data_IF_129469462717
#
_entry.id   IF_129469462717
#
_cell.length_a   1.000
_cell.length_b   1.000
_cell.length_c   1.000
_cell.angle_alpha   90.00
_cell.angle_beta   90.00
_cell.angle_gamma   90.00
#
_symmetry.space_group_name_H-M   'P 1'
#
loop_
_entity.id
_entity.type
_entity.pdbx_description
1 polymer ?
#
# COMPACT_ATOMS: atom_id res chain seq x y z
N UNK A 1 -15.12 10.02 -0.71
CA UNK A 1 -13.67 10.55 -0.55
C UNK A 1 -13.39 9.56 1.12
N UNK A 2 -14.64 10.93 2.02
CA UNK A 2 -14.61 10.03 3.31
C UNK A 2 -14.44 8.76 3.20
N UNK A 3 -15.71 8.11 3.02
CA UNK A 3 -16.37 6.94 2.90
C UNK A 3 -15.10 6.13 2.92
N UNK A 4 -14.89 5.82 1.79
CA UNK A 4 -13.82 5.35 0.90
C UNK A 4 -12.63 5.32 2.10
N UNK A 5 -11.65 6.17 2.71
CA UNK A 5 -11.05 6.27 3.49
C UNK A 5 -11.51 5.71 4.78
N UNK A 6 -13.09 5.85 5.17
CA UNK A 6 -13.13 4.68 6.61
C UNK A 6 -13.36 3.40 6.24
N UNK A 7 -13.65 2.82 4.95
CA UNK A 7 -13.63 1.65 4.68
C UNK A 7 -12.13 1.21 4.59
N UNK A 8 -11.28 1.81 3.66
CA UNK A 8 -10.00 1.11 3.56
C UNK A 8 -9.05 1.31 5.07
N UNK A 9 -9.66 1.78 6.17
CA UNK A 9 -9.13 1.96 7.47
C UNK A 9 -9.86 0.35 8.21
N UNK A 10 -11.30 0.32 7.86
CA UNK A 10 -11.96 -1.08 8.51
C UNK A 10 -11.31 -2.01 7.96
N UNK A 11 -10.74 -1.94 6.82
CA UNK A 11 -10.48 -3.30 6.41
C UNK A 11 -9.08 -3.49 6.85
N UNK A 12 -8.01 -2.41 7.00
CA UNK A 12 -6.84 -2.61 7.67
C UNK A 12 -6.78 -2.89 8.88
N UNK A 13 -7.55 -2.25 9.48
CA UNK A 13 -7.89 -3.07 10.99
C UNK A 13 -7.91 -4.06 11.11
N UNK A 14 -9.69 -4.34 10.31
CA UNK A 14 -9.74 -6.02 10.26
C UNK A 14 -8.81 -6.91 10.04
N UNK A 15 -7.83 -6.62 9.11
CA UNK A 15 -6.69 -7.61 8.85
C UNK A 15 -6.02 -7.78 9.72
N UNK A 16 -5.17 -6.42 10.37
CA UNK A 16 -4.56 -7.02 11.54
C UNK A 16 -4.73 -7.43 12.39
N UNK A 17 -5.86 -6.97 12.89
CA UNK A 17 -6.65 -8.18 14.11
C UNK A 17 -6.79 -9.59 13.77
N UNK A 18 -6.74 -10.00 12.45
CA UNK A 18 -7.13 -11.71 11.84
C UNK A 18 -5.22 -11.97 11.93
N UNK A 19 -4.39 -11.09 11.50
CA UNK A 19 -3.05 -11.39 11.61
C UNK A 19 -2.92 -11.76 13.34
N UNK A 20 -3.05 -11.05 14.25
CA UNK A 20 -2.68 -10.48 15.58
C UNK A 20 -3.30 -11.89 16.44
N UNK A 21 -4.77 -12.05 16.14
CA UNK A 21 -5.34 -13.15 16.52
C UNK A 21 -5.44 -14.85 16.17
N UNK A 22 -4.93 -14.87 15.16
CA UNK A 22 -4.79 -16.21 14.16
C UNK A 22 -3.50 -17.17 14.71
N UNK A 23 -2.93 -17.58 14.97
CA UNK A 23 -2.26 -18.28 15.12
C UNK A 23 -1.40 -18.80 13.99
N UNK A 24 -2.13 -19.45 12.82
CA UNK A 24 -1.70 -19.72 11.98
C UNK A 24 -1.02 -18.63 10.60
N UNK A 25 -1.84 -17.50 10.99
CA UNK A 25 -0.89 -16.23 10.49
C UNK A 25 0.53 -15.82 11.06
N UNK A 26 1.10 -16.48 12.36
CA UNK A 26 2.90 -15.99 12.55
C UNK A 26 3.31 -16.36 12.08
N UNK A 27 3.61 -16.05 10.28
CA UNK A 27 4.47 -16.18 9.70
C UNK A 27 4.99 -15.21 9.04
N UNK A 28 6.37 -15.01 8.40
CA UNK A 28 7.50 -14.11 8.12
C UNK A 28 6.87 -13.23 7.16
N UNK A 29 6.07 -14.20 6.05
CA UNK A 29 5.50 -12.96 5.42
C UNK A 29 4.37 -12.64 5.70
N UNK A 30 3.25 -12.91 6.50
CA UNK A 30 2.34 -12.39 7.53
C UNK A 30 2.93 -11.39 7.98
N UNK A 31 3.95 -11.05 9.23
CA UNK A 31 4.20 -9.88 9.23
C UNK A 31 4.67 -8.90 8.47
N UNK A 32 4.69 -8.87 7.33
CA UNK A 32 5.48 -7.99 6.49
C UNK A 32 4.00 -7.46 5.99
N UNK A 33 2.56 -8.79 5.54
CA UNK A 33 1.89 -8.18 5.29
C UNK A 33 0.85 -7.24 6.55
N UNK A 34 0.93 -7.78 7.88
CA UNK A 34 0.79 -6.29 8.52
C UNK A 34 1.46 -5.12 9.05
N UNK A 35 2.64 -5.46 8.79
CA UNK A 35 3.48 -4.26 8.48
C UNK A 35 2.66 -3.26 7.62
N UNK A 36 2.49 -3.52 6.04
CA UNK A 36 1.47 -2.59 5.04
C UNK A 36 -0.13 -2.61 5.67
N UNK A 37 -0.70 -3.32 6.54
CA UNK A 37 -1.59 -3.11 7.09
C UNK A 37 -1.40 -1.42 8.00
N UNK A 38 -0.60 -1.75 8.81
CA UNK A 38 -0.25 -0.65 9.56
C UNK A 38 -0.17 0.53 8.89
N UNK A 39 0.87 0.45 7.87
CA UNK A 39 1.34 1.49 6.77
C UNK A 39 0.36 2.36 6.19
N UNK A 40 -0.51 1.45 6.15
CA UNK A 40 -1.76 2.24 4.98
C UNK A 40 -3.10 2.40 5.83
N UNK A 41 -3.39 1.74 7.37
CA UNK A 41 -3.43 2.72 8.40
C UNK A 41 -3.48 4.38 8.77
N UNK A 42 -2.02 4.22 9.02
CA UNK A 42 -1.22 5.63 9.00
C UNK A 42 -2.10 6.37 7.88
N UNK A 43 -1.13 6.02 6.96
CA UNK A 43 -1.79 7.11 5.64
C UNK A 43 -3.36 7.37 5.79
N UNK A 44 -4.31 6.46 5.15
CA UNK A 44 -5.45 6.19 5.39
C UNK A 44 -5.84 7.47 6.37
N UNK A 45 -5.58 7.33 7.55
CA UNK A 45 -5.66 8.38 8.65
C UNK A 45 -5.22 9.96 8.30
N UNK A 46 -4.22 9.59 8.01
CA UNK A 46 -3.42 11.36 7.79
C UNK A 46 -4.29 11.86 6.52
N UNK A 47 -4.58 10.84 5.30
CA UNK A 47 -5.67 11.43 4.26
C UNK A 47 -7.04 12.26 4.58
N UNK A 48 -7.20 11.30 5.90
CA UNK A 48 -8.69 11.68 6.34
C UNK A 48 -8.54 12.89 6.91
N UNK A 49 -7.48 12.91 7.81
CA UNK A 49 -7.10 14.12 8.15
C UNK A 49 -7.25 15.25 7.38
N UNK A 50 -6.79 15.34 6.49
CA UNK A 50 -6.50 16.41 5.31
C UNK A 50 -7.92 16.56 4.49
N UNK A 51 -8.34 15.38 4.52
CA UNK A 51 -9.41 15.78 3.58
C UNK A 51 -10.80 16.38 4.62
N UNK A 52 -10.68 16.12 5.81
CA UNK A 52 -11.38 16.48 6.92
C UNK A 52 -11.31 18.21 6.66
N UNK A 53 -9.93 18.53 7.08
CA UNK A 53 -9.50 19.74 7.25
C UNK A 53 -10.05 21.03 5.57
N UNK A 54 -9.16 20.33 4.84
CA UNK A 54 -9.98 20.72 3.49
C UNK A 54 -11.51 21.07 3.61
N UNK A 55 -12.63 19.88 4.03
CA UNK A 55 -13.96 20.01 3.67
C UNK A 55 -14.65 21.23 4.94
N UNK A 56 -13.55 21.43 6.23
CA UNK A 56 -14.61 22.21 6.98
C UNK A 56 -14.31 23.71 6.37
N UNK A 57 -13.36 23.98 5.56
CA UNK A 57 -12.11 25.30 5.19
C UNK A 57 -13.54 25.55 4.19
N UNK A 58 -13.92 24.27 3.20
CA UNK A 58 -14.17 24.79 2.23
C UNK A 58 -15.91 24.81 2.72
N UNK A 59 -16.51 24.64 3.48
CA UNK A 59 -17.94 24.74 4.01
C UNK A 59 -18.24 25.99 5.05
N UNK A 60 -16.98 26.18 5.38
CA UNK A 60 -16.56 27.65 6.41
C UNK A 60 -16.71 28.82 5.37
N UNK A 61 -16.34 27.92 3.71
CA UNK A 61 -15.81 29.60 2.92
C UNK A 61 -14.12 30.19 3.46
N UNK A 62 -13.53 29.81 4.27
CA UNK A 62 -12.37 30.48 4.66
C UNK A 62 -11.08 29.81 4.44
N UNK A 63 -10.14 30.73 4.13
CA UNK A 63 -8.66 30.06 3.53
C UNK A 63 -7.42 30.20 5.00
N UNK A 64 -8.10 29.20 5.41
CA UNK A 64 -7.23 28.82 7.09
C UNK A 64 -6.52 28.13 6.89
N UNK A 65 -5.24 28.75 7.65
CA UNK A 65 -4.11 28.04 8.16
C UNK A 65 -4.02 27.41 9.52
N UNK A 66 -3.75 26.78 9.97
CA UNK A 66 -3.46 25.78 11.14
C UNK A 66 -2.20 25.77 11.50
N UNK A 67 -1.41 25.88 12.93
CA UNK A 67 -0.41 25.37 13.22
C UNK A 67 -0.19 23.94 12.71
N UNK A 68 -1.23 22.74 12.82
CA UNK A 68 -1.18 21.76 12.26
C UNK A 68 -1.18 21.13 10.48
N UNK A 69 -1.36 22.19 10.01
CA UNK A 69 -1.05 22.02 8.30
C UNK A 69 0.48 21.57 7.71
N UNK A 70 1.54 22.24 8.43
CA UNK A 70 2.50 21.41 8.34
C UNK A 70 3.24 20.52 8.67
N UNK A 71 2.40 20.50 9.64
CA UNK A 71 2.77 18.13 10.46
C UNK A 71 1.74 17.43 9.63
N UNK A 72 0.50 17.70 8.96
CA UNK A 72 0.21 16.67 8.14
C UNK A 72 0.69 16.55 6.84
N UNK A 73 1.11 18.23 6.49
CA UNK A 73 1.62 18.07 4.67
C UNK A 73 2.91 16.82 5.19
N UNK A 74 3.54 16.88 6.39
CA UNK A 74 4.94 15.90 6.52
C UNK A 74 4.17 14.67 6.52
N UNK A 75 3.20 14.69 7.29
CA UNK A 75 2.78 12.76 7.75
C UNK A 75 2.36 12.43 6.59
N UNK A 76 1.95 13.23 5.58
CA UNK A 76 1.66 12.63 4.28
C UNK A 76 2.51 11.94 3.57
N UNK A 77 3.51 12.57 3.43
CA UNK A 77 4.75 12.49 2.66
C UNK A 77 5.36 11.19 3.50
N UNK A 78 5.73 11.20 4.94
CA UNK A 78 5.98 10.41 5.60
C UNK A 78 5.41 8.73 5.58
N UNK A 79 3.79 8.82 5.40
CA UNK A 79 3.27 7.94 5.74
C UNK A 79 3.10 7.42 4.23
N UNK A 80 3.24 7.96 2.97
CA UNK A 80 3.19 7.32 1.33
C UNK A 80 4.38 6.52 1.08
N UNK A 81 5.09 6.81 1.82
CA UNK A 81 6.84 6.61 1.58
C UNK A 81 6.64 5.24 2.15
N UNK A 82 6.14 4.76 3.75
CA UNK A 82 6.62 4.18 4.22
C UNK A 82 5.50 3.02 3.99
N UNK A 83 4.39 3.73 3.40
CA UNK A 83 3.47 2.75 2.76
C UNK A 83 4.06 1.94 0.97
N UNK A 84 4.88 2.43 0.52
CA UNK A 84 5.50 2.15 -0.90
C UNK A 84 6.71 1.40 -0.70
N UNK A 85 7.10 1.75 0.41
CA UNK A 85 8.79 0.94 0.88
C UNK A 85 8.43 -0.70 1.23
N UNK A 86 6.65 -0.88 2.24
CA UNK A 86 6.42 -1.88 2.87
C UNK A 86 6.22 -2.58 1.75
N UNK A 87 5.71 -2.50 0.44
CA UNK A 87 5.03 -3.14 -0.53
C UNK A 87 6.12 -3.32 -1.28
N UNK A 88 7.71 -2.35 -1.41
CA UNK A 88 8.45 -3.02 -1.61
C UNK A 88 9.34 -4.40 -1.16
N UNK A 89 9.58 -3.69 0.24
CA UNK A 89 10.06 -4.89 0.76
C UNK A 89 9.40 -6.18 0.51
N UNK A 90 7.89 -6.51 0.89
CA UNK A 90 7.52 -7.90 0.20
C UNK A 90 7.79 -8.21 -0.67
N UNK A 91 8.00 -7.45 -2.22
CA UNK A 91 8.79 -7.96 -3.14
C UNK A 91 9.64 -8.36 -2.92
N UNK A 92 10.69 -7.66 -2.53
CA UNK A 92 11.86 -8.18 -2.07
C UNK A 92 11.93 -9.48 -1.06
N UNK A 93 11.85 -9.61 -0.52
CA UNK A 93 11.51 -10.83 0.27
C UNK A 93 10.89 -12.06 -0.46
N UNK A 94 9.75 -11.78 -1.71
CA UNK A 94 9.60 -12.76 -2.40
C UNK A 94 10.66 -13.24 -3.13
N UNK A 95 11.32 -12.24 -3.88
CA UNK A 95 12.22 -12.49 -4.41
C UNK A 95 13.56 -13.48 -3.91
N UNK A 96 13.91 -13.35 -2.85
CA UNK A 96 14.69 -13.59 -2.13
C UNK A 96 14.50 -14.99 -2.45
N UNK A 97 13.40 -15.16 -1.42
CA UNK A 97 12.66 -16.66 -1.35
C UNK A 97 12.69 -17.55 -2.31
N UNK A 98 12.86 -17.08 -3.67
CA UNK A 98 12.44 -17.60 -5.32
C UNK A 98 13.47 -17.65 -5.51
N UNK A 99 14.40 -16.66 -5.51
CA UNK A 99 15.96 -17.13 -6.24
C UNK A 99 17.03 -17.51 -5.24
N UNK A 100 16.84 -17.17 -3.77
CA UNK A 100 18.04 -17.58 -3.00
C UNK A 100 17.31 -18.51 -2.18
N UNK A 101 16.78 -19.57 -2.08
CA UNK A 101 15.91 -20.60 -0.93
C UNK A 101 16.67 -20.99 -0.11
N UNK A 102 17.94 -21.51 -0.05
CA UNK A 102 18.90 -21.47 0.58
C UNK A 102 19.74 -20.54 1.69
N UNK A 103 19.68 -19.53 1.25
CA UNK A 103 20.00 -18.22 2.32
C UNK A 103 19.40 -17.82 3.30
N UNK A 104 19.25 -18.33 4.21
CA UNK A 104 18.73 -18.45 5.83
C UNK A 104 18.84 -17.30 6.44
N UNK A 105 19.77 -16.53 6.09
CA UNK A 105 20.02 -15.35 6.69
C UNK A 105 19.23 -14.13 6.56
N UNK A 106 18.55 -13.86 5.14
CA UNK A 106 17.85 -13.02 4.32
C UNK A 106 16.45 -13.08 4.72
N UNK A 107 16.38 -14.81 5.05
CA UNK A 107 15.14 -15.24 5.73
C UNK A 107 14.64 -15.05 7.33
N UNK A 108 15.87 -14.87 7.94
CA UNK A 108 15.38 -14.75 9.71
C UNK A 108 13.95 -13.43 10.16
N UNK A 109 13.43 -13.56 11.20
CA UNK A 109 12.65 -12.97 11.88
C UNK A 109 13.82 -11.53 12.17
N UNK A 110 14.97 -11.64 12.41
CA UNK A 110 15.04 -11.12 13.15
C UNK A 110 16.50 -9.61 12.02
N UNK A 111 16.14 -10.23 10.99
CA UNK A 111 16.53 -9.67 9.55
C UNK A 111 15.11 -8.46 8.97
N UNK A 112 14.26 -9.42 8.96
CA UNK A 112 13.28 -8.81 8.68
C UNK A 112 12.51 -7.86 9.20
N UNK A 113 12.73 -7.74 10.57
CA UNK A 113 11.94 -6.81 11.63
C UNK A 113 13.18 -5.77 11.16
N UNK A 114 14.35 -5.78 11.44
CA UNK A 114 15.50 -4.52 11.46
C UNK A 114 14.83 -4.06 9.69
N UNK A 115 15.04 -4.58 8.34
CA UNK A 115 14.50 -3.97 7.77
C UNK A 115 13.52 -3.25 7.63
N UNK A 116 12.39 -3.78 8.52
CA UNK A 116 11.02 -2.90 8.65
C UNK A 116 11.50 -1.52 9.05
N UNK A 117 12.30 -1.64 10.87
CA UNK A 117 12.52 -0.48 11.23
C UNK A 117 13.32 0.33 10.21
N UNK A 118 14.43 0.11 9.86
CA UNK A 118 14.81 0.91 8.94
C UNK A 118 14.08 1.53 7.53
N UNK A 119 12.83 1.03 7.00
CA UNK A 119 12.21 1.26 5.92
C UNK A 119 11.78 2.20 6.73
N UNK A 120 10.83 2.41 8.38
CA UNK A 120 10.27 3.43 9.11
C UNK A 120 10.96 4.48 9.45
N UNK A 121 12.18 3.84 9.51
CA UNK A 121 13.33 5.20 9.38
C UNK A 121 13.47 6.16 8.73
N UNK A 122 13.54 5.44 7.51
CA UNK A 122 13.61 6.04 6.67
C UNK A 122 12.60 7.26 5.60
N UNK A 123 11.35 6.67 6.17
CA UNK A 123 10.47 6.91 5.93
C UNK A 123 9.83 8.22 6.19
N UNK A 124 10.44 8.45 7.63
CA UNK A 124 9.97 9.91 8.63
C UNK A 124 11.16 10.68 9.05
N UNK A 125 12.68 9.82 8.14
CA UNK A 125 13.75 10.71 8.31
C UNK A 125 13.73 11.24 6.53
N UNK A 126 13.22 11.57 5.98
CA UNK A 126 13.58 11.68 4.30
C UNK A 126 12.82 13.03 4.23
N UNK A 127 11.24 13.08 4.81
CA UNK A 127 10.56 14.12 3.91
C UNK A 127 10.74 15.36 5.95
N UNK A 128 11.73 15.10 6.44
CA UNK A 128 11.92 15.78 8.13
C UNK A 128 12.87 16.90 7.42
N UNK A 129 13.29 17.15 6.58
CA UNK A 129 14.23 17.93 5.26
C UNK A 129 13.48 19.47 5.13
N UNK A 130 12.02 18.72 4.80
CA UNK A 130 11.03 19.72 4.26
C UNK A 130 10.60 20.39 5.32
N UNK A 131 10.84 20.12 6.00
CA UNK A 131 10.29 21.06 7.55
C UNK A 131 11.22 22.35 7.82
N UNK A 132 12.69 21.81 7.68
CA UNK A 132 13.32 23.02 8.41
C UNK A 132 13.56 23.70 6.93
N UNK A 133 13.73 23.57 5.42
CA UNK A 133 13.81 24.39 4.56
C UNK A 133 12.48 25.50 4.03
N UNK A 134 11.18 24.84 4.88
CA UNK A 134 10.13 25.42 4.68
C UNK A 134 9.49 25.46 3.23
N UNK A 135 9.81 23.98 2.70
CA UNK A 135 9.55 24.42 0.85
C UNK A 135 7.63 23.04 1.32
N UNK A 136 7.17 22.50 2.27
CA UNK A 136 5.92 22.59 2.66
C UNK A 136 5.15 23.88 3.42
N UNK A 137 4.09 24.06 2.39
CA UNK A 137 3.07 25.37 1.97
C UNK A 137 1.96 25.58 2.29
N UNK A 138 1.22 26.38 2.81
CA UNK A 138 -0.23 26.19 2.38
C UNK A 138 -0.69 26.89 1.06
N UNK A 139 -1.30 25.70 0.12
CA UNK A 139 -1.91 25.80 -1.24
C UNK A 139 -3.03 26.39 -1.15
N UNK A 140 -3.46 27.69 -1.17
CA UNK A 140 -4.85 27.88 -0.91
C UNK A 140 -6.17 27.64 -2.08
N UNK A 141 -5.21 26.91 -3.12
CA UNK A 141 -6.47 26.93 -4.20
C UNK A 141 -6.85 25.54 -4.30
N UNK A 142 -5.78 24.87 -3.18
CA UNK A 142 -6.57 22.63 -2.68
C UNK A 142 -6.63 23.51 -1.76
N UNK A 143 -6.44 23.75 -0.77
CA UNK A 143 -6.76 24.21 1.09
C UNK A 143 -6.16 23.16 1.57
N UNK A 144 -4.85 22.66 1.22
CA UNK A 144 -3.80 21.93 1.69
C UNK A 144 -2.36 22.35 1.88
N UNK A 145 -1.77 21.70 3.04
CA UNK A 145 -0.33 21.76 2.79
C UNK A 145 0.45 21.09 2.12
N UNK A 146 1.03 21.19 1.38
CA UNK A 146 1.96 20.52 0.16
C UNK A 146 3.12 21.32 -0.12
N UNK A 147 4.09 20.43 -0.70
CA UNK A 147 5.28 21.41 -1.45
C UNK A 147 4.80 21.64 -2.58
N UNK A 148 4.94 22.87 -3.32
CA UNK A 148 4.26 23.55 -4.50
C UNK A 148 4.73 22.65 -5.84
N UNK A 149 3.27 22.89 -6.32
CA UNK A 149 3.43 21.85 -7.56
C UNK A 149 4.25 22.50 -8.59
N UNK A 150 5.17 23.69 -9.00
CA UNK A 150 5.61 23.74 -9.79
C UNK A 150 7.25 22.81 -10.02
N UNK A 151 7.78 23.15 -10.84
CA UNK A 151 9.25 22.47 -11.03
C UNK A 151 9.96 22.65 -10.02
N UNK A 152 10.39 21.78 -9.32
CA UNK A 152 11.63 22.23 -7.81
C UNK A 152 12.58 21.00 -7.74
N UNK A 153 13.49 21.26 -6.86
CA UNK A 153 14.05 19.83 -6.34
C UNK A 153 13.91 19.43 -5.48
N UNK A 154 12.70 19.88 -4.70
CA UNK A 154 12.00 19.24 -3.32
C UNK A 154 10.99 18.02 -4.09
N UNK A 155 10.06 18.86 -4.78
CA UNK A 155 9.40 18.17 -5.46
C UNK A 155 9.67 17.02 -6.34
N UNK A 156 10.72 16.92 -7.06
CA UNK A 156 11.19 16.08 -7.89
C UNK A 156 12.23 15.15 -6.88
N UNK A 157 12.71 14.91 -5.79
CA UNK A 157 12.88 14.31 -4.57
C UNK A 157 11.86 13.61 -4.04
N UNK A 158 11.15 14.36 -3.67
CA UNK A 158 9.53 13.61 -3.35
C UNK A 158 9.22 12.61 -4.38
N UNK A 159 8.92 12.73 -5.11
CA UNK A 159 8.24 12.22 -6.08
C UNK A 159 8.92 11.20 -6.62
N UNK A 160 10.26 10.49 -6.54
CA UNK A 160 11.44 10.08 -6.70
C UNK A 160 11.10 9.00 -5.60
N UNK A 161 11.73 9.59 -4.45
CA UNK A 161 11.48 8.40 -3.39
C UNK A 161 10.65 8.13 -3.05
N UNK A 162 9.45 9.23 -3.12
CA UNK A 162 8.29 8.48 -2.17
C UNK A 162 7.39 7.56 -2.95
N UNK A 163 7.50 7.57 -4.06
CA UNK A 163 6.35 7.33 -5.26
C UNK A 163 7.62 6.26 -6.58
N UNK A 164 8.16 7.32 -7.21
CA UNK A 164 8.39 6.33 -8.75
C UNK A 164 9.32 5.55 -8.39
N UNK A 165 10.72 5.78 -7.23
CA UNK A 165 11.96 4.46 -6.55
C UNK A 165 11.00 2.84 -6.56
N UNK A 166 10.01 2.81 -5.65
CA UNK A 166 10.05 2.49 -5.12
C UNK A 166 8.91 1.37 -5.90
N UNK A 167 7.83 2.07 -6.96
CA UNK A 167 6.90 1.59 -7.48
C UNK A 167 8.01 1.03 -8.98
N UNK A 168 8.87 1.63 -9.62
CA UNK A 168 9.80 0.86 -10.49
C UNK A 168 10.50 -0.78 -9.75
N UNK A 169 10.98 -0.48 -9.18
CA UNK A 169 11.52 -1.27 -8.14
C UNK A 169 11.05 -2.67 -8.34
N UNK A 170 10.01 -2.30 -7.57
CA UNK A 170 9.04 -3.88 -7.57
C UNK A 170 7.89 -4.18 -8.93
N UNK A 171 8.00 -3.62 -9.22
CA UNK A 171 7.74 -3.62 -11.06
C UNK A 171 8.82 -4.35 -11.82
N UNK A 172 9.91 -3.74 -11.84
CA UNK A 172 11.24 -4.64 -12.39
C UNK A 172 11.64 -5.93 -11.39
N UNK A 173 11.40 -5.92 -9.93
CA UNK A 173 11.17 -6.96 -9.51
C UNK A 173 10.41 -8.29 -9.70
N UNK A 174 8.92 -7.96 -9.92
CA UNK A 174 8.06 -8.99 -10.37
C UNK A 174 8.27 -9.05 -11.54
N UNK A 175 8.65 -8.29 -12.81
CA UNK A 175 9.09 -8.98 -14.33
C UNK A 175 10.36 -9.90 -13.99
N UNK A 176 11.16 -9.80 -13.28
CA UNK A 176 12.08 -11.02 -13.07
C UNK A 176 11.25 -12.39 -12.57
N UNK A 177 10.32 -12.40 -11.40
CA UNK A 177 9.67 -13.11 -11.19
C UNK A 177 8.92 -13.81 -12.02
N UNK A 178 7.94 -13.26 -12.76
CA UNK A 178 7.62 -13.91 -13.92
C UNK A 178 7.70 -14.63 -14.89
N UNK A 179 9.43 -14.07 -15.30
CA UNK A 179 9.88 -14.71 -16.25
C UNK A 179 10.86 -15.96 -15.73
N UNK A 180 11.36 -16.29 -14.37
CA UNK A 180 12.17 -17.30 -13.87
C UNK A 180 10.64 -18.37 -14.08
N UNK A 181 9.68 -17.69 -13.41
CA UNK A 181 8.75 -19.04 -12.85
C UNK A 181 8.08 -19.50 -14.64
N UNK A 182 7.87 -18.18 -15.80
CA UNK A 182 7.73 -19.11 -16.98
C UNK A 182 8.76 -20.13 -17.68
N UNK A 183 10.23 -19.44 -17.01
CA UNK A 183 11.33 -20.92 -17.44
C UNK A 183 11.37 -21.48 -16.92
N UNK A 184 11.08 -21.66 -15.71
CA UNK A 184 10.84 -22.89 -15.11
C UNK A 184 9.77 -24.18 -15.44
N UNK A 185 8.66 -23.32 -15.74
CA UNK A 185 7.32 -23.93 -15.94
C UNK A 185 7.71 -24.34 -17.21
N UNK A 186 8.52 -24.03 -18.31
CA UNK A 186 9.18 -24.61 -19.49
C UNK A 186 9.95 -25.51 -19.22
N UNK A 187 10.57 -26.06 -18.41
CA UNK A 187 11.81 -27.10 -18.16
C UNK A 187 10.92 -28.24 -17.03
N UNK A 188 9.71 -27.87 -16.36
CA UNK A 188 9.05 -28.31 -15.39
C UNK A 188 8.14 -29.20 -16.26
N UNK A 189 7.83 -29.18 -17.37
CA UNK A 189 6.95 -29.92 -18.02
C UNK A 189 8.22 -31.03 -18.29
N UNK A 190 8.87 -31.33 -17.98
CA UNK A 190 9.59 -32.34 -18.06
C UNK A 190 9.66 -33.23 -16.48
N UNK A 191 9.36 -32.78 -15.08
CA UNK A 191 9.49 -33.26 -14.08
C UNK A 191 7.99 -33.04 -13.31
N UNK A 192 7.46 -33.93 -13.17
CA UNK A 192 5.81 -34.10 -12.59
C UNK A 192 6.02 -33.43 -11.32
N UNK A 193 6.91 -33.51 -10.04
CA UNK A 193 6.67 -33.24 -8.52
C UNK A 193 6.62 -31.84 -8.28
N UNK A 194 7.22 -30.74 -8.99
CA UNK A 194 7.53 -29.67 -9.19
C UNK A 194 6.02 -28.78 -9.61
N UNK A 195 5.43 -29.02 -10.56
CA UNK A 195 4.28 -28.64 -11.05
C UNK A 195 3.43 -27.81 -9.42
N UNK A 196 3.40 -28.51 -8.49
CA UNK A 196 2.43 -27.45 -7.96
C UNK A 196 2.86 -26.95 -6.91
N UNK A 197 3.78 -26.94 -6.68
CA UNK A 197 5.22 -25.49 -6.14
C UNK A 197 4.79 -24.27 -7.33
N UNK A 198 5.32 -24.73 -8.53
CA UNK A 198 5.24 -23.40 -9.76
C UNK A 198 3.99 -22.52 -9.51
N UNK A 199 2.41 -23.23 -9.75
CA UNK A 199 1.38 -23.08 -9.82
C UNK A 199 1.02 -22.24 -8.43
N UNK A 200 1.28 -22.67 -7.04
CA UNK A 200 0.97 -21.36 -6.47
C UNK A 200 1.82 -20.74 -6.68
N UNK A 201 3.38 -20.45 -6.75
CA UNK A 201 4.00 -19.28 -6.98
C UNK A 201 3.71 -18.54 -7.88
N UNK A 202 3.35 -18.96 -9.43
CA UNK A 202 2.72 -18.05 -10.38
C UNK A 202 1.46 -17.27 -10.20
N UNK A 203 0.42 -17.99 -9.25
CA UNK A 203 -1.10 -17.85 -8.85
C UNK A 203 -0.78 -16.18 -7.54
N UNK A 204 0.41 -15.89 -6.89
CA UNK A 204 0.97 -15.57 -5.92
C UNK A 204 1.78 -14.26 -6.89
N UNK A 205 1.92 -15.06 -7.73
CA UNK A 205 2.89 -13.61 -8.84
C UNK A 205 1.96 -12.85 -9.37
N UNK A 206 0.91 -13.59 -10.00
CA UNK A 206 -0.01 -12.83 -11.14
C UNK A 206 -0.96 -11.98 -9.77
N UNK A 207 -1.20 -12.84 -8.10
CA UNK A 207 -2.04 -11.87 -7.77
C UNK A 207 -1.11 -10.52 -7.30
N UNK A 208 -0.13 -10.33 -7.41
CA UNK A 208 0.49 -9.23 -7.07
C UNK A 208 0.54 -8.29 -7.98
N UNK A 209 1.29 -8.64 -9.47
CA UNK A 209 1.36 -7.64 -10.55
C UNK A 209 0.09 -7.00 -10.67
N UNK A 210 -1.36 -7.74 -10.27
CA UNK A 210 -2.72 -7.07 -10.23
C UNK A 210 -2.70 -6.17 -9.53
N UNK A 211 -2.65 -6.32 -7.84
CA UNK A 211 -2.60 -5.22 -7.28
C UNK A 211 -1.64 -3.97 -7.07
N UNK A 212 -0.19 -4.09 -7.97
CA UNK A 212 0.85 -3.15 -8.25
C UNK A 212 0.13 -2.72 -9.70
N UNK A 213 -0.52 -3.20 -10.51
CA UNK A 213 -1.42 -2.82 -11.62
C UNK A 213 -2.23 -1.39 -11.66
N UNK A 214 -3.44 -2.07 -10.44
CA UNK A 214 -4.15 -1.50 -10.00
C UNK A 214 -3.74 -0.09 -9.22
N UNK A 215 -2.41 -0.06 -7.94
CA UNK A 215 -1.63 0.62 -7.85
C UNK A 215 -1.31 2.10 -8.95
N UNK A 216 -0.77 1.64 -9.75
CA UNK A 216 -0.27 2.43 -11.12
C UNK A 216 -1.36 2.99 -11.67
N UNK A 217 -2.25 2.14 -12.50
CA UNK A 217 -3.60 2.63 -12.91
C UNK A 217 -4.42 3.90 -12.29
N UNK A 218 -4.80 3.50 -11.08
CA UNK A 218 -5.09 4.42 -10.01
C UNK A 218 -4.37 5.59 -9.44
N UNK A 219 -3.42 5.60 -9.41
CA UNK A 219 -2.57 6.59 -9.10
C UNK A 219 -1.87 7.56 -10.78
N UNK A 220 -2.04 6.93 -11.63
CA UNK A 220 -1.68 7.70 -13.01
C UNK A 220 -2.52 9.02 -12.91
N UNK A 221 -3.82 8.81 -13.34
CA UNK A 221 -4.48 10.27 -13.06
C UNK A 221 -3.92 11.24 -12.34
N UNK A 222 -3.07 10.86 -10.80
CA UNK A 222 -2.83 12.03 -9.78
C UNK A 222 -1.06 12.48 -10.53
N UNK A 223 0.09 11.40 -11.03
CA UNK A 223 0.51 11.98 -12.09
C UNK A 223 0.83 12.48 -12.81
N UNK A 224 -0.15 11.98 -13.90
CA UNK A 224 -0.49 12.59 -15.22
C UNK A 224 -0.62 14.64 -14.71
N UNK A 225 -1.59 14.70 -13.30
CA UNK A 225 -2.20 16.07 -13.08
C UNK A 225 -0.94 16.62 -12.88
N UNK A 226 0.19 15.93 -11.96
CA UNK A 226 1.48 16.51 -11.31
C UNK A 226 2.23 16.85 -12.56
N UNK A 227 2.14 16.23 -13.33
CA UNK A 227 3.14 16.45 -14.99
C UNK A 227 2.79 17.35 -15.16
N UNK A 228 1.40 17.80 -15.74
CA UNK A 228 0.57 18.70 -16.35
C UNK A 228 1.14 19.94 -15.82
N UNK A 229 1.44 19.96 -14.53
CA UNK A 229 1.62 21.31 -13.57
C UNK A 229 2.80 21.41 -13.51
N UNK A 230 3.65 20.79 -14.47
CA UNK A 230 4.76 21.43 -15.06
C UNK A 230 5.10 22.46 -15.83
N UNK A 231 4.13 22.08 -17.33
CA UNK A 231 3.93 23.02 -18.27
C UNK A 231 2.79 24.18 -18.34
N UNK A 232 1.32 23.95 -17.32
CA UNK A 232 0.36 24.58 -17.30
C UNK A 232 0.42 24.94 -15.64
N UNK A 233 -0.58 26.05 -15.54
CA UNK A 233 -1.01 26.55 -14.43
C UNK A 233 -2.89 25.41 -14.72
N UNK A 234 -2.58 24.31 -13.75
CA UNK A 234 -3.82 23.69 -13.42
C UNK A 234 -4.54 24.41 -12.51
N UNK A 235 -6.21 24.08 -13.37
CA UNK A 235 -7.30 24.74 -12.87
C UNK A 235 -7.60 24.13 -11.00
N UNK A 236 -7.68 25.32 -9.97
CA UNK A 236 -7.72 25.05 -8.61
C UNK A 236 -8.49 23.22 -8.37
N UNK A 237 -9.63 23.24 -9.14
CA UNK A 237 -10.17 21.52 -8.68
C UNK A 237 -9.54 20.14 -9.14
N UNK A 238 -8.38 20.25 -9.70
CA UNK A 238 -7.91 19.14 -10.74
C UNK A 238 -7.34 17.83 -9.69
N UNK A 239 -6.30 18.72 -8.59
CA UNK A 239 -5.64 17.52 -7.83
C UNK A 239 -6.83 17.46 -6.62
N UNK A 240 -7.56 17.98 -6.63
CA UNK A 240 -8.77 17.15 -5.41
C UNK A 240 -10.39 16.24 -6.56
N UNK A 241 -10.05 16.66 -7.61
CA UNK A 241 -10.87 15.52 -8.73
C UNK A 241 -9.97 14.46 -8.78
N UNK A 242 -8.41 14.40 -8.83
CA UNK A 242 -7.53 13.39 -8.93
C UNK A 242 -7.14 12.51 -7.72
N UNK A 243 -7.86 12.98 -6.45
CA UNK A 243 -7.78 12.24 -5.07
C UNK A 243 -8.91 11.53 -5.06
N UNK A 244 -10.00 11.89 -5.89
CA UNK A 244 -11.16 10.84 -5.85
C UNK A 244 -10.64 9.49 -6.47
N UNK A 245 -9.69 9.06 -7.50
CA UNK A 245 -9.07 7.89 -8.23
C UNK A 245 -8.32 7.41 -7.23
N UNK A 246 -7.25 8.01 -6.30
CA UNK A 246 -6.39 7.91 -5.19
C UNK A 246 -7.39 6.87 -4.29
N UNK A 247 -7.69 7.31 -3.72
CA UNK A 247 -8.80 7.25 -2.59
C UNK A 247 -9.74 5.50 -2.80
N UNK A 248 -10.00 5.02 -3.69
CA UNK A 248 -10.56 3.96 -4.33
C UNK A 248 -9.70 2.74 -4.42
N UNK A 249 -7.99 3.23 -4.42
CA UNK A 249 -7.49 2.70 -4.85
C UNK A 249 -6.94 1.64 -3.72
N UNK A 250 -6.75 2.60 -2.41
CA UNK A 250 -6.77 2.17 -1.09
C UNK A 250 -7.69 0.94 -0.77
N UNK A 251 -8.89 0.89 -1.15
CA UNK A 251 -9.79 -0.52 -0.74
C UNK A 251 -9.38 -1.00 -1.82
N UNK A 252 -9.29 -1.29 -3.02
CA UNK A 252 -8.86 -2.00 -4.16
C UNK A 252 -7.54 -2.55 -3.36
N UNK A 253 -6.18 -2.23 -2.96
CA UNK A 253 -5.28 -2.76 -2.47
C UNK A 253 -5.21 -3.90 -1.49
N UNK A 254 -6.63 -3.10 -0.41
CA UNK A 254 -6.88 -4.26 0.61
C UNK A 254 -7.94 -5.20 0.77
N UNK A 255 -8.70 -4.98 -0.47
CA UNK A 255 -9.36 -5.76 -0.69
C UNK A 255 -8.43 -6.92 -1.45
N UNK A 256 -7.39 -6.78 -2.38
CA UNK A 256 -6.58 -7.50 -3.21
C UNK A 256 -5.60 -8.22 -2.00
N UNK A 257 -5.25 -7.79 -0.88
CA UNK A 257 -4.55 -8.14 -0.04
C UNK A 257 -5.05 -9.34 0.83
N UNK A 258 -6.10 -9.08 1.13
CA UNK A 258 -7.22 -10.10 1.88
C UNK A 258 -7.37 -10.95 0.56
N UNK A 259 -8.23 -10.95 -0.31
CA UNK A 259 -8.40 -12.30 -1.50
C UNK A 259 -6.84 -13.11 -1.90
N UNK A 260 -5.89 -12.40 -1.78
CA UNK A 260 -4.42 -13.43 -2.09
C UNK A 260 -4.12 -13.66 -0.80
N UNK A 261 -4.11 -13.12 0.54
CA UNK A 261 -3.27 -14.01 1.63
C UNK A 261 -4.21 -15.09 2.17
N UNK A 262 -3.76 -16.40 1.44
CA UNK A 262 -4.37 -17.46 1.87
C UNK A 262 -5.27 -17.65 3.35
N UNK A 263 -4.13 -17.55 4.15
CA UNK A 263 -4.69 -17.95 5.37
C UNK A 263 -5.72 -16.97 6.25
N UNK A 264 -5.26 -15.65 5.41
CA UNK A 264 -6.50 -14.62 6.28
C UNK A 264 -8.14 -15.13 5.23
N UNK A 265 -7.84 -15.21 4.25
CA UNK A 265 -9.51 -16.35 3.31
C UNK A 265 -9.76 -17.08 3.65
N UNK A 266 -9.01 -17.92 4.54
CA UNK A 266 -9.04 -19.39 4.95
C UNK A 266 -9.91 -19.28 6.16
N UNK A 267 -9.53 -18.11 7.16
CA UNK A 267 -9.98 -17.58 8.51
C UNK A 267 -11.04 -17.11 8.38
N UNK A 268 -11.47 -16.38 7.42
CA UNK A 268 -13.29 -15.72 7.10
C UNK A 268 -13.71 -16.51 6.75
N UNK A 269 -13.34 -17.86 5.84
CA UNK A 269 -14.34 -18.70 5.35
C UNK A 269 -14.55 -19.98 6.77
N UNK A 270 -13.37 -20.38 7.03
CA UNK A 270 -13.76 -20.94 7.92
C UNK A 270 -15.09 -20.35 8.68
N UNK A 271 -15.05 -19.21 9.67
CA UNK A 271 -15.76 -18.45 10.31
C UNK A 271 -17.28 -18.23 9.30
N UNK A 272 -17.29 -18.04 8.12
CA UNK A 272 -18.67 -18.17 7.73
C UNK A 272 -19.28 -19.95 7.32
N UNK A 273 -18.32 -20.50 7.38
CA UNK A 273 -18.75 -22.08 7.23
C UNK A 273 -19.11 -22.98 8.74
N UNK A 274 -18.32 -22.29 9.42
CA UNK A 274 -18.69 -23.08 11.15
C UNK A 274 -20.51 -22.23 11.30
N UNK A 275 -20.80 -20.84 10.50
CA UNK A 275 -22.29 -20.47 10.93
C UNK A 275 -23.37 -21.02 9.52
N UNK A 276 -22.88 -21.45 9.12
CA UNK A 276 -23.80 -22.04 8.23
C UNK A 276 -24.17 -23.39 8.82
N UNK A 277 -23.32 -24.47 9.25
CA UNK A 277 -23.54 -25.28 10.18
C UNK A 277 -24.14 -25.75 11.35
N UNK A 278 -24.46 -24.42 11.82
CA UNK A 278 -25.03 -24.53 13.29
C UNK A 278 -26.37 -23.89 12.92
N UNK A 279 -27.03 -23.59 11.49
CA UNK A 279 -27.93 -22.81 11.47
C UNK A 279 -29.14 -23.94 10.56
N UNK A 280 -28.83 -25.42 10.28
CA UNK A 280 -29.95 -26.36 10.24
C UNK A 280 -30.34 -27.09 11.55
N UNK A 281 -31.50 -26.51 11.57
CA UNK A 281 -32.28 -27.37 12.67
C UNK A 281 -32.12 -29.11 12.45
N UNK A 282 -31.79 -30.05 13.03
CA UNK A 282 -32.17 -31.26 12.75
C UNK A 282 -34.03 -30.90 12.77
N UNK A 283 -34.40 -31.29 12.21
CA UNK A 283 -35.86 -31.74 12.53
C UNK A 283 -35.84 -33.69 12.59
N UNK A 284 -35.85 -33.51 13.65
CA UNK A 284 -36.06 -34.79 14.46
C UNK A 284 -37.55 -35.56 13.48
N UNK A 285 -37.25 -36.55 13.27
CA UNK A 285 -38.54 -37.33 12.26
C UNK A 285 -38.22 -38.34 13.59
N UNK A 286 -39.30 -37.81 13.99
CA UNK A 286 -40.18 -39.49 14.90
C UNK A 286 -41.33 -39.56 14.11
#
# INVERSE_FOLDING_TARGET
MIISLIIAIGLSICSLLIIIFDTTCHTLPMMLVANSSLTQILFATVLLMMTIFSLENDIKQRYYYDLFCIIRGYLSYASCTAMNYSFLLQAIYRYIIVFYPINLFWQSKRIQMLLVVVTWMFSYIYPFAFIFTGDITYNSSNQLCQIPLHLSFSLLFVIFNGYLGPVVAIQIIYLKLVRYVKEISKQAITTRNNLPRIRRELKMVRRIVTITAILVILGLPYTSFLFMSFFTEPPTYYYRISSIFTNPSLIFIMIALFQFTDPLKSFVLRKINFRRETVVPTIGQR
#
